data_IF_461576865944
#
_entry.id   IF_461576865944
#
_cell.length_a   1.000
_cell.length_b   1.000
_cell.length_c   1.000
_cell.angle_alpha   90.00
_cell.angle_beta   90.00
_cell.angle_gamma   90.00
#
_symmetry.space_group_name_H-M   'P 1'
#
loop_
_entity.id
_entity.type
_entity.pdbx_description
1 polymer ?
#
# COMPACT_ATOMS: atom_id res chain seq x y z
N UNK A 1 23.52 6.72 6.91
CA UNK A 1 22.45 5.38 6.53
C UNK A 1 21.95 5.89 4.69
N UNK A 2 21.74 7.55 4.33
CA UNK A 2 21.30 7.75 3.18
C UNK A 2 22.53 7.88 2.06
N UNK A 3 23.79 7.47 2.59
CA UNK A 3 24.73 7.34 1.57
C UNK A 3 25.13 5.93 0.80
N UNK A 4 24.51 5.16 0.76
CA UNK A 4 24.58 3.93 0.24
C UNK A 4 23.52 3.67 -0.01
N UNK A 5 23.11 2.96 -1.26
CA UNK A 5 22.10 2.09 -1.40
C UNK A 5 21.98 0.35 -1.27
N UNK A 6 23.08 0.23 0.11
CA UNK A 6 23.64 -1.24 -0.02
C UNK A 6 22.62 -2.25 1.22
N UNK A 7 21.72 -2.85 1.34
CA UNK A 7 21.34 -2.55 2.68
C UNK A 7 22.02 -3.70 3.88
N UNK A 8 22.87 -4.37 2.99
CA UNK A 8 23.83 -5.09 4.11
C UNK A 8 24.94 -3.80 4.88
N UNK A 9 25.45 -2.57 3.67
CA UNK A 9 26.04 -1.78 4.46
C UNK A 9 24.89 -0.60 5.59
N UNK A 10 23.72 -0.31 5.28
CA UNK A 10 22.75 0.13 6.23
C UNK A 10 22.55 -0.62 7.76
N UNK A 11 22.55 -1.86 7.14
CA UNK A 11 22.63 -2.73 8.78
C UNK A 11 23.69 -2.70 9.56
N UNK A 12 25.07 -2.82 8.71
CA UNK A 12 26.26 -2.28 9.76
C UNK A 12 26.29 -0.95 10.17
N UNK A 13 25.64 0.33 9.56
CA UNK A 13 25.77 1.40 10.42
C UNK A 13 24.84 1.38 11.32
N UNK A 14 23.39 0.60 11.46
CA UNK A 14 22.39 0.23 12.45
C UNK A 14 23.20 -0.42 13.32
N UNK A 15 23.86 -1.14 13.25
CA UNK A 15 24.40 -1.95 14.47
C UNK A 15 25.41 -1.40 15.01
N UNK A 16 26.29 -0.46 14.48
CA UNK A 16 26.67 0.07 14.79
C UNK A 16 26.58 1.47 15.72
N UNK A 17 24.82 2.06 15.81
CA UNK A 17 24.73 2.83 16.58
C UNK A 17 23.61 2.13 17.32
N UNK A 18 23.21 1.14 17.48
CA UNK A 18 22.31 0.40 18.46
C UNK A 18 22.14 0.67 20.00
N UNK A 19 23.51 1.34 19.98
CA UNK A 19 23.17 1.58 21.94
C UNK A 19 23.03 2.70 21.92
N UNK A 20 22.73 4.09 20.44
CA UNK A 20 22.80 5.34 20.96
C UNK A 20 21.04 5.38 20.76
N UNK A 21 20.67 6.32 22.19
CA UNK A 21 19.26 6.40 22.61
C UNK A 21 18.65 7.40 21.35
N UNK A 22 19.54 8.54 21.05
CA UNK A 22 18.77 9.56 20.20
C UNK A 22 18.54 8.53 18.44
N UNK A 23 19.56 8.09 18.27
CA UNK A 23 19.36 7.51 16.79
C UNK A 23 18.35 6.62 17.07
N UNK A 24 18.05 5.57 18.09
CA UNK A 24 16.80 4.91 17.82
C UNK A 24 15.58 5.61 17.90
N UNK A 25 15.29 6.67 18.66
CA UNK A 25 14.39 7.49 19.01
C UNK A 25 13.83 8.48 17.48
N UNK A 26 15.02 8.41 16.51
CA UNK A 26 14.64 9.22 15.52
C UNK A 26 14.59 8.18 14.50
N UNK A 27 15.09 6.82 14.74
CA UNK A 27 14.48 5.76 13.75
C UNK A 27 12.74 5.78 14.07
N UNK A 28 12.58 5.23 15.41
CA UNK A 28 11.09 4.77 15.82
C UNK A 28 10.02 6.73 15.27
N UNK A 29 11.20 7.64 15.49
CA UNK A 29 9.82 8.61 14.79
C UNK A 29 9.79 9.12 13.30
N UNK A 30 11.01 8.44 12.67
CA UNK A 30 10.59 8.39 11.15
C UNK A 30 10.36 7.46 10.42
N UNK A 31 10.00 5.97 11.05
CA UNK A 31 9.63 5.04 10.65
C UNK A 31 8.44 4.16 10.67
N UNK A 32 7.98 4.96 12.18
CA UNK A 32 6.79 4.12 13.27
C UNK A 32 5.40 4.80 11.95
N UNK A 33 4.75 4.27 11.43
CA UNK A 33 3.56 4.66 10.97
C UNK A 33 2.64 5.10 11.36
N UNK A 34 2.52 5.20 13.20
CA UNK A 34 1.72 5.41 13.76
C UNK A 34 2.13 7.32 14.24
N UNK A 35 3.15 6.94 14.68
CA UNK A 35 3.49 8.80 14.49
C UNK A 35 3.21 9.41 13.27
N UNK A 36 2.76 10.63 13.45
CA UNK A 36 1.88 11.26 12.27
C UNK A 36 2.47 12.95 12.65
N UNK A 37 3.19 13.59 12.29
CA UNK A 37 3.21 15.03 12.73
C UNK A 37 2.53 16.83 11.85
N UNK A 38 1.60 15.61 10.95
CA UNK A 38 0.23 16.80 10.42
C UNK A 38 1.01 17.99 9.61
N UNK A 39 2.49 18.21 9.80
CA UNK A 39 3.63 19.08 9.02
C UNK A 39 3.57 19.02 7.51
N UNK A 40 3.14 19.54 6.89
CA UNK A 40 3.69 19.90 4.90
C UNK A 40 4.87 20.07 5.14
N UNK A 41 5.63 19.30 4.15
CA UNK A 41 7.00 20.91 3.57
C UNK A 41 6.36 21.90 2.72
N UNK A 42 5.89 21.95 2.06
CA UNK A 42 5.54 22.93 1.36
C UNK A 42 4.66 24.23 2.26
N UNK A 43 4.18 24.01 4.06
CA UNK A 43 3.72 24.34 4.51
C UNK A 43 4.53 25.15 5.24
N UNK A 44 5.61 24.46 6.17
CA UNK A 44 6.85 24.83 6.43
C UNK A 44 7.44 26.18 5.88
N UNK A 45 7.85 25.59 5.30
CA UNK A 45 8.61 26.90 4.39
C UNK A 45 8.56 27.62 3.97
N UNK A 46 7.08 27.60 3.49
CA UNK A 46 6.52 28.87 3.48
C UNK A 46 6.15 29.97 4.78
N UNK A 47 6.48 29.27 6.03
CA UNK A 47 5.91 30.04 7.29
C UNK A 47 7.18 31.37 7.72
N UNK A 48 6.93 32.30 7.35
CA UNK A 48 7.79 33.41 7.61
C UNK A 48 8.15 33.36 9.04
N UNK A 49 9.26 33.86 9.20
CA UNK A 49 10.14 33.97 10.49
C UNK A 49 9.49 35.21 11.38
N UNK A 50 9.15 36.06 11.25
CA UNK A 50 7.99 37.01 11.89
C UNK A 50 6.91 36.40 12.93
N UNK A 51 6.22 35.55 11.85
CA UNK A 51 5.35 34.86 12.31
C UNK A 51 4.95 33.89 12.72
N UNK A 52 6.54 32.92 12.92
CA UNK A 52 7.04 32.35 13.86
C UNK A 52 7.05 32.43 15.21
N UNK A 53 7.84 33.94 14.96
CA UNK A 53 7.70 34.54 16.31
C UNK A 53 6.59 35.14 17.08
N UNK A 54 5.57 35.53 16.50
CA UNK A 54 4.34 35.54 16.67
C UNK A 54 3.40 34.96 17.41
N UNK A 55 3.54 33.50 16.99
CA UNK A 55 2.11 32.51 17.59
C UNK A 55 3.15 31.32 17.91
N UNK A 56 4.39 31.35 18.41
CA UNK A 56 5.14 30.50 18.90
C UNK A 56 4.73 30.66 20.54
N UNK A 57 4.40 29.46 20.81
CA UNK A 57 3.86 29.55 22.70
C UNK A 57 4.46 28.87 23.33
N UNK A 58 5.43 27.67 22.53
CA UNK A 58 6.51 27.15 23.40
C UNK A 58 7.56 26.93 23.26
N UNK A 59 8.37 26.69 24.41
CA UNK A 59 9.89 26.47 24.41
C UNK A 59 10.23 25.24 23.65
N UNK A 60 10.57 24.54 22.73
CA UNK A 60 11.58 23.73 22.84
C UNK A 60 13.17 23.47 22.54
N UNK A 61 13.44 23.39 23.50
CA UNK A 61 14.99 22.87 23.69
C UNK A 61 16.17 22.65 22.95
N UNK A 62 15.31 20.92 22.66
CA UNK A 62 16.39 19.82 22.03
C UNK A 62 15.46 19.34 20.82
N UNK A 63 15.97 18.42 19.79
CA UNK A 63 15.03 17.72 18.86
C UNK A 63 14.58 17.00 19.40
N UNK A 64 14.75 15.87 21.06
CA UNK A 64 13.96 15.28 21.46
C UNK A 64 12.74 15.93 21.67
N UNK A 65 12.65 17.14 22.19
CA UNK A 65 11.48 17.75 22.80
C UNK A 65 10.17 17.97 21.45
N UNK A 66 11.19 18.61 20.05
CA UNK A 66 10.28 18.64 19.36
C UNK A 66 9.96 17.18 18.13
N UNK A 67 10.72 15.81 19.03
CA UNK A 67 9.97 15.16 18.50
C UNK A 67 8.55 14.16 19.31
N UNK A 68 8.58 14.66 20.63
CA UNK A 68 7.22 14.57 21.80
C UNK A 68 6.72 15.50 21.84
N UNK A 69 6.77 16.72 21.53
CA UNK A 69 5.80 17.61 21.04
C UNK A 69 5.10 17.10 20.30
N UNK A 70 5.36 16.81 18.58
CA UNK A 70 5.04 16.32 17.38
C UNK A 70 4.19 15.15 17.39
N UNK A 71 4.58 14.35 18.69
CA UNK A 71 3.64 13.10 18.73
C UNK A 71 2.10 12.80 19.17
N UNK A 72 2.18 14.02 20.00
CA UNK A 72 0.14 15.17 20.29
C UNK A 72 -0.35 15.99 19.75
N UNK A 73 0.94 17.01 19.18
CA UNK A 73 0.87 17.92 18.72
C UNK A 73 0.53 17.51 17.19
N UNK A 74 -0.22 17.30 16.31
CA UNK A 74 0.05 16.18 14.98
C UNK A 74 -1.16 16.89 13.69
N UNK A 75 -1.75 17.78 14.21
CA UNK A 75 -2.92 18.03 13.29
C UNK A 75 -2.61 19.57 12.12
N UNK A 76 -1.45 19.83 12.41
CA UNK A 76 -0.28 20.57 11.30
C UNK A 76 -1.33 22.80 11.55
N UNK A 77 -1.57 22.38 12.31
CA UNK A 77 -2.04 23.93 13.55
C UNK A 77 -1.13 24.80 12.90
N UNK A 78 -0.92 25.89 12.80
CA UNK A 78 -0.11 27.24 12.37
C UNK A 78 1.02 27.53 13.75
N UNK A 79 0.15 27.42 14.84
CA UNK A 79 0.89 27.62 16.30
C UNK A 79 2.15 26.40 16.07
N UNK A 80 1.58 25.03 15.97
CA UNK A 80 2.62 23.98 16.09
C UNK A 80 3.85 23.99 15.12
N UNK A 81 3.56 24.57 14.02
CA UNK A 81 4.14 25.21 12.71
C UNK A 81 5.48 25.81 13.36
N UNK A 82 5.20 27.01 14.18
CA UNK A 82 5.73 28.06 14.59
C UNK A 82 6.57 27.49 15.57
N UNK A 83 6.21 26.50 16.41
CA UNK A 83 6.87 26.34 17.23
C UNK A 83 8.30 25.67 17.19
N UNK A 84 7.75 24.47 15.89
CA UNK A 84 8.98 23.40 15.43
C UNK A 84 9.77 24.76 14.40
N UNK A 85 9.51 25.76 13.79
CA UNK A 85 10.43 26.43 12.85
C UNK A 85 11.13 27.13 13.52
N UNK A 86 10.29 27.92 14.76
CA UNK A 86 11.52 28.28 15.91
C UNK A 86 12.42 27.55 16.50
N UNK A 87 12.30 26.83 16.61
CA UNK A 87 13.38 25.70 17.11
C UNK A 87 14.41 25.45 15.94
N UNK A 88 14.39 25.29 14.96
CA UNK A 88 15.30 25.17 13.57
C UNK A 88 15.88 26.04 13.22
N UNK A 89 15.06 27.20 13.74
CA UNK A 89 15.52 29.02 13.24
C UNK A 89 16.72 29.34 14.22
N UNK A 90 16.05 29.06 15.63
CA UNK A 90 16.39 29.68 17.00
C UNK A 90 17.89 28.75 17.18
N UNK A 91 18.07 27.73 17.22
CA UNK A 91 19.29 27.39 17.02
C UNK A 91 20.27 27.48 15.83
N UNK A 92 21.89 28.41 16.09
CA UNK A 92 22.36 27.85 15.10
C UNK A 92 23.24 26.70 14.64
N UNK A 93 22.56 26.51 13.61
CA UNK A 93 22.26 25.02 12.75
C UNK A 93 23.21 25.36 11.67
N UNK A 94 24.34 24.61 11.14
CA UNK A 94 23.85 24.52 9.93
C UNK A 94 23.16 24.03 8.90
N UNK A 95 23.20 24.60 7.55
CA UNK A 95 22.25 23.97 6.43
C UNK A 95 21.24 22.94 6.56
N UNK A 96 23.00 22.00 6.70
CA UNK A 96 22.22 20.41 6.50
C UNK A 96 21.69 20.06 7.70
N UNK A 97 21.96 20.54 8.83
CA UNK A 97 21.36 20.12 10.19
C UNK A 97 19.89 20.90 9.85
N UNK A 98 19.39 21.90 9.58
CA UNK A 98 18.46 22.39 9.32
C UNK A 98 17.84 21.83 8.26
N UNK A 99 18.49 21.44 7.18
CA UNK A 99 17.88 20.77 6.54
C UNK A 99 17.22 18.85 6.96
N UNK A 100 17.91 18.51 7.64
CA UNK A 100 17.69 17.47 8.09
C UNK A 100 16.45 17.48 9.33
N UNK A 101 16.70 18.18 10.09
CA UNK A 101 15.68 18.25 10.92
C UNK A 101 14.07 18.94 10.29
N UNK A 102 14.45 19.18 9.32
CA UNK A 102 12.81 19.73 7.99
C UNK A 102 12.74 18.32 7.91
N UNK A 103 13.43 17.65 7.20
CA UNK A 103 12.76 16.46 6.73
C UNK A 103 12.45 15.33 7.35
N UNK A 104 12.71 15.68 8.91
CA UNK A 104 12.46 14.79 9.80
C UNK A 104 11.32 15.17 10.42
N UNK A 105 10.77 16.38 10.28
CA UNK A 105 9.62 16.86 10.94
C UNK A 105 8.51 17.03 10.20
N UNK A 106 9.00 16.55 8.99
CA UNK A 106 7.90 16.59 7.73
C UNK A 106 7.77 14.82 6.96
N UNK A 107 8.85 13.86 8.29
CA UNK A 107 8.73 12.69 7.76
C UNK A 107 8.92 12.55 6.11
N UNK A 108 9.76 13.19 5.35
CA UNK A 108 10.36 13.16 4.38
C UNK A 108 11.93 12.82 4.09
N UNK A 109 12.46 12.19 5.25
CA UNK A 109 13.63 11.52 5.25
C UNK A 109 13.72 10.48 4.63
N UNK A 110 14.23 10.04 3.42
CA UNK A 110 14.16 8.61 2.83
C UNK A 110 15.71 7.93 3.36
N UNK A 111 15.19 7.31 4.17
CA UNK A 111 16.64 6.21 4.43
C UNK A 111 17.00 5.21 3.74
N UNK A 112 16.01 4.87 2.42
CA UNK A 112 16.39 3.83 1.87
C UNK A 112 16.18 2.45 2.27
N UNK A 113 15.64 2.32 3.73
CA UNK A 113 15.26 1.21 4.12
C UNK A 113 14.13 1.12 5.03
N UNK A 114 13.28 0.06 5.13
CA UNK A 114 11.87 0.22 6.04
C UNK A 114 12.23 -0.21 7.69
N UNK A 115 10.99 -0.26 8.44
CA UNK A 115 10.96 -0.86 9.62
C UNK A 115 11.81 -2.18 9.59
N UNK A 116 11.35 -3.34 8.45
CA UNK A 116 11.89 -4.62 9.15
C UNK A 116 12.90 -4.86 8.73
N UNK A 117 14.09 -3.84 8.01
CA UNK A 117 15.61 -3.74 7.84
C UNK A 117 15.89 -3.07 9.59
N UNK A 118 15.35 -1.88 9.80
CA UNK A 118 15.92 -1.79 11.38
C UNK A 118 15.16 -2.88 12.38
N UNK A 119 14.05 -3.49 12.32
CA UNK A 119 13.98 -4.70 13.28
C UNK A 119 14.61 -5.65 12.84
N UNK A 120 15.58 -5.98 11.79
CA UNK A 120 15.77 -7.44 11.70
C UNK A 120 17.41 -6.93 12.40
N UNK A 121 18.07 -6.24 13.06
CA UNK A 121 19.06 -5.17 13.51
C UNK A 121 18.88 -5.29 14.96
N UNK A 122 17.82 -4.46 15.59
CA UNK A 122 17.28 -4.16 17.05
C UNK A 122 15.75 -4.22 16.93
N UNK A 123 15.83 -6.08 17.31
CA UNK A 123 14.78 -6.42 17.38
C UNK A 123 13.68 -5.53 17.97
N UNK A 124 12.18 -5.39 17.31
CA UNK A 124 11.27 -4.62 17.72
C UNK A 124 11.30 -3.19 18.38
N UNK A 125 12.23 -3.08 17.87
CA UNK A 125 12.47 -1.04 18.27
C UNK A 125 11.53 -0.46 17.66
N UNK A 126 10.96 -0.83 16.13
CA UNK A 126 9.45 -0.15 15.69
C UNK A 126 8.82 -0.40 15.64
N UNK A 127 7.58 -0.94 16.50
CA UNK A 127 6.19 -1.31 16.66
C UNK A 127 5.83 -1.50 15.02
N UNK A 128 5.39 -3.10 15.04
CA UNK A 128 4.99 -3.66 13.51
C UNK A 128 3.34 -4.22 14.08
N UNK A 129 2.70 -3.93 12.41
CA UNK A 129 1.78 -4.39 13.05
C UNK A 129 1.42 -5.43 11.42
N UNK A 130 1.74 -6.46 11.19
CA UNK A 130 1.85 -7.38 9.87
C UNK A 130 0.80 -8.30 9.65
N UNK A 131 0.02 -8.37 8.99
CA UNK A 131 -0.87 -9.64 8.28
C UNK A 131 -0.89 -10.09 7.25
N UNK A 132 -1.21 -11.12 7.07
CA UNK A 132 -1.23 -12.12 5.71
C UNK A 132 -1.25 -11.19 4.47
N UNK A 133 0.12 -11.86 3.58
CA UNK A 133 0.07 -10.83 1.95
C UNK A 133 -0.13 -11.80 1.41
N UNK A 134 -0.84 -12.10 0.37
CA UNK A 134 -1.20 -12.47 -1.08
C UNK A 134 0.32 -12.17 -1.58
N UNK A 135 0.71 -13.47 -2.54
CA UNK A 135 1.39 -13.53 -3.76
C UNK A 135 1.08 -13.85 -5.07
N UNK A 136 1.39 -12.95 -5.88
CA UNK A 136 0.83 -13.35 -7.06
C UNK A 136 0.81 -14.59 -7.64
N UNK A 137 -0.04 -15.30 -8.31
CA UNK A 137 -0.10 -16.36 -8.93
C UNK A 137 1.42 -16.97 -9.77
N UNK A 138 1.52 -16.03 -10.49
CA UNK A 138 2.62 -15.92 -11.19
C UNK A 138 4.39 -16.07 -10.76
N UNK A 139 4.18 -15.93 -8.96
CA UNK A 139 5.16 -16.18 -8.46
C UNK A 139 5.20 -17.04 -7.39
N UNK A 140 4.05 -18.03 -7.48
CA UNK A 140 3.90 -18.86 -6.46
C UNK A 140 4.27 -20.22 -7.69
N UNK A 141 4.16 -21.55 -6.90
CA UNK A 141 4.75 -22.85 -7.35
C UNK A 141 3.34 -23.81 -6.75
N UNK A 142 2.13 -23.75 -7.24
CA UNK A 142 1.25 -24.74 -6.77
C UNK A 142 1.31 -26.57 -7.38
N UNK A 143 1.51 -27.05 -6.33
CA UNK A 143 1.64 -28.56 -6.51
C UNK A 143 0.09 -29.27 -7.37
N UNK A 144 0.36 -30.22 -7.76
CA UNK A 144 -0.83 -31.26 -8.52
C UNK A 144 -1.45 -31.72 -7.40
N UNK A 145 -3.05 -31.39 -7.27
CA UNK A 145 -3.76 -31.81 -5.77
C UNK A 145 -3.95 -31.34 -4.75
N UNK A 146 -2.75 -30.36 -4.74
CA UNK A 146 -2.94 -29.27 -3.42
C UNK A 146 -4.75 -28.97 -3.25
N UNK A 147 -4.73 -28.54 -1.71
CA UNK A 147 -6.12 -28.32 -1.59
C UNK A 147 -6.25 -26.76 -1.72
N UNK A 148 -7.10 -26.49 -3.01
CA UNK A 148 -7.62 -24.69 -2.78
C UNK A 148 -8.70 -24.44 -2.26
N UNK A 149 -9.01 -23.08 -1.69
CA UNK A 149 -10.24 -22.57 -1.42
C UNK A 149 -10.21 -21.35 -2.45
N UNK A 150 -11.06 -21.03 -3.58
CA UNK A 150 -11.37 -19.96 -4.41
C UNK A 150 -12.33 -18.58 -3.46
N UNK A 151 -12.37 -17.43 -3.53
CA UNK A 151 -12.98 -16.69 -3.54
C UNK A 151 -12.60 -15.23 -3.84
N UNK A 152 -13.83 -14.40 -3.84
CA UNK A 152 -13.67 -12.90 -4.58
C UNK A 152 -12.57 -12.47 -3.88
N UNK A 153 -11.71 -11.63 -4.29
CA UNK A 153 -11.04 -10.73 -4.32
C UNK A 153 -11.51 -9.63 -4.21
N UNK A 154 -11.71 -8.96 -3.09
CA UNK A 154 -12.59 -7.42 -2.91
C UNK A 154 -11.96 -6.67 -2.92
N UNK A 155 -12.78 -5.29 -3.34
CA UNK A 155 -12.05 -4.10 -4.25
C UNK A 155 -12.08 -2.80 -2.95
N UNK A 156 -11.06 -2.81 -1.40
CA UNK A 156 -11.49 -2.31 -1.05
C UNK A 156 -10.52 -1.74 -0.19
N UNK A 157 -10.72 -1.30 1.43
CA UNK A 157 -9.38 -0.95 2.36
C UNK A 157 -9.38 -2.05 3.20
N UNK A 158 -8.08 -3.10 3.39
CA UNK A 158 -7.81 -3.63 4.20
C UNK A 158 -8.09 -3.33 5.66
N UNK A 159 -8.70 -4.41 6.59
CA UNK A 159 -9.01 -3.92 7.60
C UNK A 159 -9.03 -4.79 8.52
N UNK A 160 -8.11 -4.76 9.68
CA UNK A 160 -8.20 -5.79 10.59
C UNK A 160 -8.61 -5.61 12.12
N UNK A 161 -9.97 -6.53 12.73
CA UNK A 161 -10.13 -5.90 14.24
C UNK A 161 -8.90 -6.60 14.96
N UNK A 162 -8.61 -5.96 16.33
CA UNK A 162 -7.59 -6.47 17.05
C UNK A 162 -8.35 -5.68 18.49
N UNK A 163 -8.98 -6.57 19.04
CA UNK A 163 -9.40 -5.90 20.62
C UNK A 163 -10.39 -5.23 20.84
N UNK A 164 -10.13 -3.94 20.34
CA UNK A 164 -11.23 -2.80 20.35
C UNK A 164 -11.09 -1.49 19.13
N UNK A 165 -10.08 -2.19 18.52
CA UNK A 165 -10.05 -1.05 17.29
C UNK A 165 -10.20 -2.07 15.76
N UNK A 166 -10.29 -0.74 14.58
CA UNK A 166 -10.13 -1.76 13.45
C UNK A 166 -8.76 -0.43 12.56
N UNK A 167 -7.87 -1.89 12.88
CA UNK A 167 -6.63 -1.38 11.80
C UNK A 167 -6.51 -1.32 9.94
N UNK A 168 -5.96 -0.31 9.94
CA UNK A 168 -5.73 -0.37 8.81
C UNK A 168 -4.28 -1.72 8.32
N UNK A 169 -3.95 -2.00 7.21
CA UNK A 169 -2.86 -3.02 7.28
C UNK A 169 -1.34 -2.71 7.31
N UNK A 170 -1.16 -1.54 7.86
CA UNK A 170 -0.16 -0.70 8.04
C UNK A 170 -0.16 -0.50 9.89
N UNK A 171 -1.25 -0.83 10.35
CA UNK A 171 -1.47 -0.65 11.69
C UNK A 171 -1.93 0.68 12.14
N UNK A 172 -2.79 1.13 11.72
CA UNK A 172 -3.36 3.12 11.89
C UNK A 172 -4.81 2.58 11.84
N UNK A 173 -5.23 3.49 13.06
CA UNK A 173 -6.32 2.88 13.24
C UNK A 173 -7.19 3.75 12.32
N UNK A 174 -8.66 2.82 12.22
CA UNK A 174 -9.48 3.59 11.58
C UNK A 174 -10.58 4.46 12.36
N UNK A 175 -10.53 5.34 12.57
CA UNK A 175 -11.38 6.36 13.03
C UNK A 175 -13.19 6.50 12.13
N UNK A 176 -14.21 6.50 13.27
CA UNK A 176 -15.78 6.37 12.67
C UNK A 176 -16.22 5.30 12.68
N UNK A 177 -15.70 3.96 12.65
CA UNK A 177 -15.88 2.87 12.44
C UNK A 177 -16.91 2.04 13.73
N UNK A 178 -17.18 2.85 14.36
CA UNK A 178 -17.64 2.52 16.14
C UNK A 178 -18.44 1.38 15.62
N UNK A 179 -20.10 1.61 14.40
CA UNK A 179 -20.70 0.64 14.01
C UNK A 179 -20.09 -0.82 13.73
N UNK A 180 -19.20 -0.95 13.49
CA UNK A 180 -18.53 -2.18 12.96
C UNK A 180 -18.07 -2.74 13.93
N UNK A 181 -17.27 -1.99 14.71
CA UNK A 181 -16.67 -2.73 16.32
C UNK A 181 -18.14 -3.05 17.39
N UNK A 182 -18.92 -2.27 17.47
CA UNK A 182 -19.59 -2.87 18.39
C UNK A 182 -20.88 -3.65 18.20
N UNK A 183 -20.66 -3.98 16.36
CA UNK A 183 -21.12 -5.70 16.27
C UNK A 183 -20.62 -6.55 15.94
N UNK A 184 -19.38 -6.61 16.27
CA UNK A 184 -18.34 -7.57 16.46
C UNK A 184 -18.13 -7.98 17.91
N UNK A 185 -18.54 -6.68 18.61
CA UNK A 185 -18.56 -7.04 20.49
C UNK A 185 -19.70 -7.41 20.87
N UNK A 186 -20.73 -7.20 20.28
CA UNK A 186 -21.88 -7.48 20.61
C UNK A 186 -22.03 -9.43 20.22
N UNK A 187 -21.41 -9.47 18.85
CA UNK A 187 -21.43 -11.38 18.72
C UNK A 187 -20.86 -11.89 19.77
N UNK A 188 -19.63 -11.19 20.23
CA UNK A 188 -19.08 -11.93 21.31
C UNK A 188 -17.48 -11.83 21.04
N UNK A 189 -17.21 -11.33 19.90
CA UNK A 189 -15.91 -11.80 19.33
C UNK A 189 -14.55 -10.47 19.60
N UNK A 190 -14.68 -10.06 20.59
CA UNK A 190 -13.71 -8.96 21.11
C UNK A 190 -12.59 -9.24 21.18
N UNK A 191 -12.06 -11.04 21.73
CA UNK A 191 -11.16 -12.10 21.94
C UNK A 191 -10.73 -12.63 20.32
N UNK A 192 -11.02 -12.06 19.51
CA UNK A 192 -10.49 -12.56 18.18
C UNK A 192 -9.77 -11.93 17.46
N UNK A 193 -8.92 -11.75 16.58
CA UNK A 193 -8.58 -11.36 16.03
C UNK A 193 -9.82 -11.35 14.33
N UNK A 194 -10.10 -10.46 13.91
CA UNK A 194 -10.85 -10.57 12.57
C UNK A 194 -10.12 -9.99 11.31
N UNK A 195 -10.12 -10.61 10.47
CA UNK A 195 -9.23 -9.78 9.06
C UNK A 195 -10.05 -9.72 8.01
N UNK A 196 -10.27 -8.56 7.02
CA UNK A 196 -11.58 -8.14 6.35
C UNK A 196 -10.99 -7.08 5.64
N UNK A 197 -12.21 -6.90 4.47
CA UNK A 197 -11.99 -5.54 3.89
C UNK A 197 -13.18 -4.50 4.75
N UNK A 198 -12.83 -3.52 4.42
CA UNK A 198 -13.93 -2.83 4.76
C UNK A 198 -14.61 -1.79 3.02
N UNK A 199 -15.59 -2.32 3.08
CA UNK A 199 -15.97 -2.17 1.55
C UNK A 199 -17.47 -0.58 1.33
N UNK A 200 -17.64 -0.28 0.39
CA UNK A 200 -18.67 0.55 0.78
C UNK A 200 -19.98 -0.30 0.45
N UNK A 201 -21.00 0.12 1.32
CA UNK A 201 -22.49 -0.50 1.57
C UNK A 201 -23.06 -0.57 -0.28
N UNK A 202 -22.64 0.21 -1.23
CA UNK A 202 -23.49 0.32 -2.80
C UNK A 202 -24.75 -0.34 -2.72
N UNK A 203 -25.72 0.77 -1.83
CA UNK A 203 -26.73 0.81 -1.86
C UNK A 203 -27.17 1.35 -3.58
N UNK A 204 -26.67 1.87 -4.31
CA UNK A 204 -26.91 2.52 -5.66
C UNK A 204 -26.59 1.89 -6.63
N UNK A 205 -26.32 0.56 -6.79
CA UNK A 205 -25.85 0.00 -7.54
C UNK A 205 -24.58 0.59 -8.85
N UNK A 206 -23.57 1.15 -7.83
CA UNK A 206 -22.14 1.56 -8.23
C UNK A 206 -21.58 0.50 -9.10
N UNK A 207 -20.69 0.23 -10.13
CA UNK A 207 -19.97 -0.32 -10.59
C UNK A 207 -18.52 -0.61 -9.28
N UNK A 208 -18.16 -1.97 -9.63
CA UNK A 208 -17.34 -2.24 -8.78
C UNK A 208 -15.96 -1.05 -8.47
N UNK A 209 -15.46 -0.52 -9.82
CA UNK A 209 -14.49 0.42 -9.42
C UNK A 209 -15.49 2.07 -8.61
N UNK A 210 -16.30 2.03 -9.23
CA UNK A 210 -16.58 3.95 -8.14
C UNK A 210 -17.09 3.45 -7.11
N UNK A 211 -17.58 1.98 -6.89
CA UNK A 211 -18.13 1.62 -5.25
C UNK A 211 -16.40 1.51 -4.12
N UNK A 212 -15.45 1.41 -4.78
CA UNK A 212 -13.92 1.49 -4.48
C UNK A 212 -13.78 2.83 -4.26
N UNK A 213 -13.56 3.79 -5.79
CA UNK A 213 -13.23 5.01 -5.13
C UNK A 213 -14.17 5.75 -3.79
N UNK A 214 -15.17 5.53 -4.09
CA UNK A 214 -16.16 5.74 -3.20
C UNK A 214 -15.99 5.62 -1.44
N UNK A 215 -15.53 4.23 -1.37
CA UNK A 215 -15.62 3.55 0.08
C UNK A 215 -13.80 4.38 0.41
N UNK A 216 -12.71 4.22 -0.65
CA UNK A 216 -11.53 4.43 0.12
C UNK A 216 -11.82 6.22 -0.11
N UNK A 217 -12.27 6.75 -0.43
CA UNK A 217 -12.41 7.94 -0.08
C UNK A 217 -13.21 8.25 1.35
N UNK A 218 -14.05 7.28 1.38
CA UNK A 218 -14.89 7.84 3.19
C UNK A 218 -13.56 7.07 4.35
N UNK A 219 -12.73 5.77 3.88
CA UNK A 219 -12.26 5.33 4.84
C UNK A 219 -11.16 6.07 5.38
N UNK A 220 -10.86 6.90 4.41
CA UNK A 220 -9.20 7.65 4.45
C UNK A 220 -9.59 9.14 5.06
N UNK A 221 -10.61 9.51 5.01
CA UNK A 221 -11.21 10.80 5.78
C UNK A 221 -11.03 10.39 7.10
N UNK A 222 -10.75 12.07 6.96
CA UNK A 222 -11.11 12.14 9.20
C UNK A 222 -12.48 12.68 9.63
N UNK A 223 -13.48 13.55 8.34
CA UNK A 223 -14.86 14.07 8.47
C UNK A 223 -15.54 13.79 7.81
N UNK A 224 -15.70 12.64 7.04
CA UNK A 224 -16.79 12.12 6.06
C UNK A 224 -17.01 10.86 7.27
N UNK A 225 -18.67 10.73 7.32
CA UNK A 225 -19.19 9.16 8.34
C UNK A 225 -19.06 8.29 7.43
N UNK A 226 -18.80 7.27 8.37
CA UNK A 226 -18.40 6.03 7.82
C UNK A 226 -19.65 4.88 7.79
N UNK A 227 -21.02 5.64 7.92
CA UNK A 227 -21.91 4.53 8.52
C UNK A 227 -22.04 3.76 7.07
N UNK A 228 -21.66 4.20 6.09
CA UNK A 228 -21.76 3.58 4.77
C UNK A 228 -20.96 2.55 4.89
N UNK A 229 -19.71 2.03 5.51
CA UNK A 229 -18.85 1.01 5.31
C UNK A 229 -19.44 -0.09 6.13
N UNK A 230 -19.00 -1.42 5.71
CA UNK A 230 -18.89 -2.51 6.26
C UNK A 230 -17.84 -3.51 6.01
N UNK A 231 -17.84 -4.40 6.94
CA UNK A 231 -16.62 -5.40 7.21
C UNK A 231 -17.19 -6.13 6.33
N UNK A 232 -16.19 -6.77 5.04
CA UNK A 232 -16.86 -8.24 4.73
C UNK A 232 -15.28 -8.82 5.21
N UNK A 233 -15.50 -9.92 5.97
CA UNK A 233 -14.26 -10.86 6.63
C UNK A 233 -13.90 -12.02 5.92
N UNK A 234 -13.12 -11.82 6.15
CA UNK A 234 -12.21 -13.58 4.96
C UNK A 234 -11.30 -14.45 5.80
N UNK A 235 -10.68 -13.99 7.37
CA UNK A 235 -10.12 -14.94 8.09
C UNK A 235 -10.65 -14.50 9.27
N UNK A 236 -10.25 -15.50 10.25
CA UNK A 236 -10.38 -15.16 12.11
C UNK A 236 -9.75 -16.30 12.62
N UNK A 237 -9.09 -15.56 14.09
CA UNK A 237 -8.75 -16.63 14.85
C UNK A 237 -8.54 -15.96 16.08
N UNK A 238 -8.56 -16.84 17.44
CA UNK A 238 -8.08 -16.27 18.56
C UNK A 238 -6.68 -15.08 18.42
N UNK A 239 -7.12 -14.07 19.65
CA UNK A 239 -6.25 -12.84 19.16
C UNK A 239 -5.02 -12.85 20.09
N UNK A 240 -4.50 -13.55 20.81
CA UNK A 240 -3.35 -14.13 21.40
C UNK A 240 -2.84 -15.08 20.32
N UNK A 241 -2.89 -15.83 19.60
CA UNK A 241 -2.53 -16.19 18.34
C UNK A 241 -1.82 -15.61 17.12
N UNK A 242 -2.39 -14.11 17.11
CA UNK A 242 -2.19 -13.41 16.02
C UNK A 242 -0.66 -12.37 16.74
N UNK A 243 -0.72 -12.25 17.86
CA UNK A 243 0.28 -11.49 18.41
C UNK A 243 1.28 -12.76 18.79
N UNK A 244 1.61 -13.95 18.38
CA UNK A 244 2.80 -14.87 18.34
C UNK A 244 3.22 -14.56 16.74
N UNK A 245 1.96 -14.01 16.12
CA UNK A 245 2.53 -14.03 14.32
C UNK A 245 1.89 -15.35 13.35
N UNK A 246 1.62 -16.41 13.50
CA UNK A 246 1.02 -17.03 13.53
C UNK A 246 -0.56 -18.06 14.16
N UNK A 247 -1.60 -18.45 13.46
CA UNK A 247 -2.41 -19.33 13.84
C UNK A 247 -2.28 -20.82 14.04
N UNK A 248 -2.41 -20.74 14.89
CA UNK A 248 -2.24 -22.42 15.39
C UNK A 248 -2.78 -23.32 14.62
N UNK A 249 -3.94 -23.20 13.83
CA UNK A 249 -5.24 -24.28 13.19
C UNK A 249 -5.04 -23.59 11.50
N UNK A 250 -4.72 -25.05 10.77
CA UNK A 250 -5.12 -24.28 9.06
C UNK A 250 -6.36 -23.47 8.57
N UNK A 251 -6.07 -23.66 7.36
CA UNK A 251 -7.27 -22.32 6.64
C UNK A 251 -8.73 -23.35 7.19
N UNK A 252 -8.73 -24.05 6.50
CA UNK A 252 -9.82 -25.31 6.18
C UNK A 252 -10.68 -25.04 8.21
N UNK A 253 -9.99 -25.14 9.28
CA UNK A 253 -10.01 -25.60 10.34
C UNK A 253 -10.31 -24.52 10.93
N UNK A 254 -9.83 -22.88 10.42
CA UNK A 254 -10.02 -21.93 10.92
C UNK A 254 -11.36 -21.28 10.16
N UNK A 255 -11.58 -21.91 9.03
CA UNK A 255 -12.94 -21.35 8.59
C UNK A 255 -14.50 -22.39 9.13
N UNK A 256 -14.37 -23.54 9.21
CA UNK A 256 -15.13 -24.42 9.82
C UNK A 256 -15.16 -23.79 11.40
N UNK A 257 -14.11 -23.77 12.19
CA UNK A 257 -14.10 -23.45 13.80
C UNK A 257 -15.27 -21.87 13.90
N UNK A 258 -14.62 -20.98 13.14
CA UNK A 258 -14.88 -19.87 13.47
C UNK A 258 -15.17 -19.06 12.60
N UNK A 259 -15.22 -19.02 11.12
CA UNK A 259 -15.80 -18.17 10.03
C UNK A 259 -16.98 -18.45 9.68
N UNK A 260 -17.77 -19.44 9.55
CA UNK A 260 -18.66 -20.54 9.34
C UNK A 260 -19.41 -19.87 10.62
N UNK A 261 -19.38 -20.19 11.48
CA UNK A 261 -20.33 -20.03 12.63
C UNK A 261 -20.59 -18.07 12.61
N UNK A 262 -19.57 -17.43 12.59
CA UNK A 262 -19.53 -15.94 12.21
C UNK A 262 -20.27 -15.39 11.12
N UNK A 263 -20.33 -16.24 10.06
CA UNK A 263 -21.06 -15.85 8.99
C UNK A 263 -22.50 -16.59 9.28
N UNK A 264 -23.03 -17.45 9.79
CA UNK A 264 -24.25 -17.61 10.59
C UNK A 264 -25.39 -16.45 10.79
N UNK A 265 -24.18 -15.96 12.36
CA UNK A 265 -24.50 -14.76 13.30
C UNK A 265 -24.32 -13.66 12.08
N UNK A 266 -23.73 -13.20 11.44
CA UNK A 266 -23.77 -11.76 10.63
C UNK A 266 -24.63 -11.52 9.75
N UNK A 267 -25.53 -12.63 9.41
CA UNK A 267 -26.28 -13.13 8.33
C UNK A 267 -27.29 -11.65 7.89
N UNK A 268 -28.12 -11.21 8.82
CA UNK A 268 -28.84 -10.51 9.25
C UNK A 268 -27.99 -8.76 9.25
N UNK A 269 -27.10 -8.86 9.51
CA UNK A 269 -26.22 -7.34 9.59
C UNK A 269 -25.79 -6.50 8.38
N UNK A 270 -25.91 -5.15 8.70
CA UNK A 270 -25.26 -4.30 7.56
C UNK A 270 -24.30 -3.92 6.86
N UNK A 271 -23.76 -4.54 8.42
CA UNK A 271 -22.25 -4.04 8.83
C UNK A 271 -21.52 -4.96 8.78
N UNK A 272 -21.54 -6.06 8.66
CA UNK A 272 -20.88 -7.46 8.68
C UNK A 272 -21.03 -8.53 7.76
N UNK A 273 -20.31 -8.76 6.94
CA UNK A 273 -20.41 -10.10 5.90
C UNK A 273 -18.95 -10.81 6.13
N UNK A 274 -19.34 -12.11 5.77
CA UNK A 274 -18.37 -12.49 5.33
C UNK A 274 -17.91 -13.35 3.64
N UNK A 275 -17.16 -13.10 3.30
CA UNK A 275 -16.29 -13.13 1.80
C UNK A 275 -17.13 -14.27 1.08
N UNK A 276 -17.87 -14.36 0.57
CA UNK A 276 -18.39 -15.95 0.07
C UNK A 276 -16.92 -16.26 -0.73
N UNK A 277 -17.21 -17.60 -0.60
CA UNK A 277 -16.05 -18.86 -1.04
C UNK A 277 -17.14 -19.42 -1.88
N UNK A 278 -16.16 -19.59 -3.48
CA UNK A 278 -16.77 -19.75 -4.74
C UNK A 278 -16.60 -21.51 -5.47
N UNK A 279 -15.27 -21.63 -4.40
CA UNK A 279 -15.00 -23.22 -4.53
C UNK A 279 -14.05 -23.46 -3.79
N UNK A 280 -13.87 -24.59 -3.20
CA UNK A 280 -13.03 -25.37 -2.49
C UNK A 280 -12.89 -27.06 -3.42
N UNK A 281 -11.69 -27.14 -2.92
CA UNK A 281 -11.02 -28.84 -3.60
C UNK A 281 -9.35 -28.90 -4.17
N UNK A 282 -9.64 -29.99 -5.40
CA UNK A 282 -8.24 -30.43 -5.67
C UNK A 282 -8.45 -29.61 -6.93
N UNK A 283 -9.16 -29.42 -7.98
CA UNK A 283 -9.26 -29.33 -9.53
C UNK A 283 -8.51 -27.42 -9.39
N UNK A 284 -7.25 -27.62 -9.90
CA UNK A 284 -6.93 -26.47 -10.63
C UNK A 284 -7.73 -25.69 -11.39
N UNK A 285 -8.28 -26.50 -12.17
CA UNK A 285 -8.91 -25.51 -13.64
C UNK A 285 -9.60 -24.63 -12.97
N UNK A 286 -10.24 -25.04 -11.68
CA UNK A 286 -11.50 -23.68 -11.85
C UNK A 286 -10.90 -22.47 -11.56
N UNK A 287 -9.77 -22.39 -11.18
CA UNK A 287 -8.92 -21.29 -10.87
C UNK A 287 -9.39 -20.41 -12.31
N UNK A 288 -8.78 -20.95 -13.31
CA UNK A 288 -8.90 -19.97 -14.43
C UNK A 288 -10.34 -19.71 -14.69
N UNK A 289 -11.26 -20.91 -14.63
CA UNK A 289 -12.64 -20.96 -14.70
C UNK A 289 -13.45 -19.21 -13.69
N UNK A 290 -13.04 -19.46 -12.68
CA UNK A 290 -13.52 -18.38 -11.72
C UNK A 290 -12.50 -17.05 -12.10
N UNK A 291 -11.50 -16.97 -12.60
CA UNK A 291 -10.89 -15.60 -13.13
C UNK A 291 -11.83 -15.39 -14.31
N UNK A 292 -12.39 -16.09 -15.17
CA UNK A 292 -13.23 -15.63 -16.19
C UNK A 292 -14.65 -15.02 -15.77
N UNK A 293 -15.31 -16.16 -14.89
CA UNK A 293 -16.31 -15.41 -14.31
C UNK A 293 -15.84 -14.24 -13.80
N UNK A 294 -14.67 -13.53 -13.14
CA UNK A 294 -14.84 -12.57 -11.88
C UNK A 294 -14.47 -11.20 -13.34
N UNK A 295 -13.85 -11.53 -14.34
CA UNK A 295 -13.98 -10.61 -15.44
C UNK A 295 -15.53 -10.29 -16.39
N UNK A 296 -16.00 -11.02 -15.68
CA UNK A 296 -17.73 -10.87 -16.87
C UNK A 296 -18.48 -10.70 -16.36
N UNK A 297 -18.09 -10.41 -14.36
CA UNK A 297 -18.70 -9.63 -13.18
C UNK A 297 -17.94 -8.83 -12.78
N UNK A 298 -17.10 -8.19 -13.14
CA UNK A 298 -16.65 -6.54 -13.28
C UNK A 298 -15.72 -7.00 -11.44
N UNK A 299 -14.87 -8.03 -11.06
CA UNK A 299 -14.36 -8.32 -10.01
C UNK A 299 -12.80 -8.17 -10.42
N UNK A 300 -12.34 -7.51 -9.07
CA UNK A 300 -10.80 -7.27 -9.01
C UNK A 300 -9.82 -8.46 -9.56
N UNK A 301 -10.54 -9.59 -9.43
CA UNK A 301 -9.85 -10.83 -9.74
C UNK A 301 -10.35 -11.98 -8.25
N UNK A 302 -9.08 -12.96 -8.14
CA UNK A 302 -9.69 -13.98 -7.09
C UNK A 302 -8.44 -14.03 -6.23
N UNK A 303 -9.11 -14.53 -4.68
CA UNK A 303 -8.44 -14.93 -3.58
C UNK A 303 -7.62 -16.63 -3.63
N UNK A 304 -6.85 -16.68 -3.94
CA UNK A 304 -6.91 -18.24 -2.99
C UNK A 304 -6.19 -18.67 -1.54
N UNK A 305 -6.79 -19.58 -1.06
CA UNK A 305 -5.85 -20.40 0.12
C UNK A 305 -5.53 -21.90 0.01
N UNK A 306 -4.43 -21.64 0.74
CA UNK A 306 -4.26 -23.53 0.66
C UNK A 306 -4.50 -23.66 2.12
N UNK A 307 -4.41 -25.03 2.32
CA UNK A 307 -4.97 -25.49 3.67
C UNK A 307 -3.55 -25.01 4.56
N UNK A 308 -2.85 -24.08 5.01
CA UNK A 308 -1.81 -23.96 5.75
C UNK A 308 -2.30 -22.48 6.84
N UNK A 309 -1.47 -22.27 7.92
CA UNK A 309 -1.85 -21.76 9.14
C UNK A 309 -1.67 -20.38 8.37
N UNK A 310 -2.63 -19.33 9.00
CA UNK A 310 -2.46 -18.07 8.89
C UNK A 310 -1.02 -17.58 9.52
N UNK A 311 -0.30 -16.78 9.05
CA UNK A 311 0.97 -16.10 9.24
C UNK A 311 1.42 -14.58 8.82
N UNK A 312 2.05 -13.70 9.76
CA UNK A 312 1.70 -12.08 9.65
C UNK A 312 2.58 -11.95 8.71
N UNK A 313 2.91 -12.23 7.33
CA UNK A 313 4.12 -12.20 6.95
C UNK A 313 3.08 -12.15 5.43
N UNK A 314 4.00 -11.98 3.94
CA UNK A 314 3.66 -12.07 2.82
C UNK A 314 4.19 -13.81 2.68
N UNK A 315 3.03 -14.45 1.59
CA UNK A 315 3.02 -16.00 1.66
C UNK A 315 2.97 -16.24 0.51
N UNK A 316 2.98 -17.36 0.20
CA UNK A 316 2.97 -18.08 -0.80
C UNK A 316 1.28 -19.03 -0.68
N UNK A 317 0.87 -19.14 0.09
CA UNK A 317 0.02 -20.21 0.89
C UNK A 317 -1.54 -19.06 1.02
N UNK A 318 -1.30 -18.13 0.68
CA UNK A 318 -2.48 -16.84 0.15
C UNK A 318 -2.33 -16.17 -1.27
N UNK A 319 -2.89 -16.54 -2.24
CA UNK A 319 -2.43 -16.20 -3.58
C UNK A 319 -3.34 -15.37 -4.41
N UNK A 320 -2.84 -14.49 -5.29
CA UNK A 320 -3.68 -13.34 -5.34
C UNK A 320 -3.40 -13.98 -7.49
N UNK A 321 -4.92 -14.22 -7.94
CA UNK A 321 -5.40 -14.02 -9.33
C UNK A 321 -5.45 -13.12 -9.68
N UNK A 322 -5.12 -12.13 -10.68
CA UNK A 322 -5.25 -10.84 -11.47
C UNK A 322 -5.94 -11.07 -12.64
N UNK A 323 -6.66 -10.61 -13.74
CA UNK A 323 -6.45 -10.85 -14.96
C UNK A 323 -5.69 -9.66 -15.54
N UNK A 324 -4.81 -9.78 -16.25
CA UNK A 324 -4.02 -8.34 -16.67
C UNK A 324 -4.18 -8.57 -18.35
N UNK A 325 -4.05 -7.30 -19.19
CA UNK A 325 -4.09 -6.98 -20.54
C UNK A 325 -2.79 -6.44 -20.65
N UNK A 326 -2.54 -6.96 -22.35
CA UNK A 326 -1.33 -6.66 -22.87
C UNK A 326 -1.67 -5.87 -23.78
N UNK A 327 -0.87 -4.67 -24.30
CA UNK A 327 -0.83 -3.51 -25.39
C UNK A 327 0.09 -3.27 -25.96
N UNK A 328 0.35 -3.18 -27.10
CA UNK A 328 1.74 -2.64 -27.69
C UNK A 328 1.43 -1.00 -28.46
N UNK A 329 2.10 -0.61 -27.53
CA UNK A 329 2.36 0.94 -27.74
C UNK A 329 3.43 1.37 -28.46
N UNK A 330 3.38 2.55 -28.98
CA UNK A 330 4.93 3.65 -29.58
C UNK A 330 5.44 4.46 -28.71
N UNK A 331 6.72 4.25 -28.50
CA UNK A 331 7.17 4.96 -27.69
C UNK A 331 7.36 6.30 -28.09
N UNK A 332 7.52 7.41 -27.74
CA UNK A 332 7.59 8.68 -27.34
C UNK A 332 9.19 9.72 -26.98
N UNK A 333 9.01 9.36 -26.05
CA UNK A 333 9.94 9.72 -25.21
C UNK A 333 10.15 8.90 -24.10
N UNK A 334 11.30 9.60 -23.08
CA UNK A 334 11.80 8.30 -21.96
C UNK A 334 12.19 9.73 -20.77
N UNK A 335 11.97 9.30 -20.06
CA UNK A 335 12.05 10.29 -18.45
C UNK A 335 13.12 9.94 -17.37
N UNK A 336 14.27 10.60 -17.00
CA UNK A 336 15.24 10.51 -16.18
C UNK A 336 14.36 9.68 -14.90
N UNK A 337 15.54 8.72 -14.23
CA UNK A 337 15.14 8.34 -12.53
C UNK A 337 15.67 9.08 -11.75
N UNK A 338 14.84 8.83 -10.81
CA UNK A 338 14.88 9.55 -9.46
C UNK A 338 15.59 8.80 -8.42
N UNK A 339 16.59 9.09 -7.59
CA UNK A 339 16.89 8.59 -6.42
C UNK A 339 17.82 7.60 -6.51
N UNK A 340 17.39 6.12 -6.63
CA UNK A 340 18.41 5.27 -6.61
C UNK A 340 18.53 4.78 -8.25
N UNK A 341 17.26 5.55 -9.18
CA UNK A 341 17.86 5.00 -10.69
C UNK A 341 17.77 6.89 -11.22
N UNK A 342 18.68 7.20 -10.30
CA UNK A 342 19.28 8.86 -10.96
C UNK A 342 20.60 8.04 -11.88
N UNK A 343 20.62 9.00 -13.16
CA UNK A 343 21.12 8.49 -14.33
C UNK A 343 21.18 7.11 -14.89
N UNK A 344 19.96 7.27 -14.77
CA UNK A 344 19.50 5.44 -15.43
C UNK A 344 17.70 6.01 -15.60
N UNK A 345 17.45 4.92 -16.81
CA UNK A 345 15.77 4.96 -17.25
C UNK A 345 14.80 5.09 -16.03
N UNK A 346 13.84 5.90 -16.10
CA UNK A 346 12.81 6.68 -14.93
C UNK A 346 11.59 5.58 -15.41
N UNK A 347 10.94 5.92 -16.49
CA UNK A 347 9.72 5.45 -17.61
C UNK A 347 9.97 6.06 -19.21
N UNK A 348 9.49 4.68 -19.69
CA UNK A 348 9.71 5.28 -21.23
C UNK A 348 8.17 5.97 -21.44
N UNK A 349 7.84 7.16 -22.23
CA UNK A 349 6.47 7.45 -22.57
C UNK A 349 5.98 7.14 -23.78
N UNK A 350 4.81 7.05 -24.08
CA UNK A 350 4.24 5.96 -24.88
C UNK A 350 2.93 6.77 -25.48
N UNK A 351 2.62 7.02 -26.48
CA UNK A 351 1.26 7.72 -27.39
C UNK A 351 0.60 6.52 -26.63
N UNK A 352 -0.66 7.27 -26.47
CA UNK A 352 -2.26 6.39 -26.22
C UNK A 352 -3.53 7.33 -26.21
N UNK A 353 -4.00 7.20 -27.86
CA UNK A 353 -4.66 7.63 -28.18
C UNK A 353 -4.28 9.22 -27.57
N UNK A 354 -5.14 10.02 -27.35
CA UNK A 354 -5.03 11.56 -27.19
C UNK A 354 -4.37 11.81 -25.79
N UNK A 355 -3.97 11.00 -25.22
CA UNK A 355 -2.98 10.98 -23.82
C UNK A 355 -1.38 10.16 -24.36
N UNK A 356 -0.66 10.18 -22.47
CA UNK A 356 0.60 9.59 -22.90
C UNK A 356 0.30 8.67 -21.96
N UNK A 357 1.15 7.55 -21.83
CA UNK A 357 1.52 6.48 -20.83
C UNK A 357 2.85 6.54 -20.53
N UNK A 358 2.98 6.40 -19.09
CA UNK A 358 4.36 6.24 -18.33
C UNK A 358 4.46 4.90 -17.86
N UNK A 359 5.49 4.34 -18.50
CA UNK A 359 5.82 2.96 -18.30
C UNK A 359 7.05 2.80 -17.45
N UNK A 360 7.05 2.84 -16.31
CA UNK A 360 8.02 3.08 -15.11
C UNK A 360 8.56 1.57 -14.34
N UNK A 361 7.94 0.93 -14.79
CA UNK A 361 8.05 -0.98 -14.13
C UNK A 361 8.06 -1.80 -15.25
N UNK A 362 8.91 -2.84 -14.72
CA UNK A 362 9.42 -4.10 -15.29
C UNK A 362 10.47 -4.02 -16.28
N UNK A 363 11.46 -3.16 -15.58
CA UNK A 363 12.74 -3.20 -15.93
C UNK A 363 13.93 -3.77 -15.09
N UNK A 364 15.19 -4.46 -15.32
CA UNK A 364 16.10 -4.36 -14.49
C UNK A 364 16.75 -3.53 -14.37
N UNK A 365 17.66 -3.20 -13.22
CA UNK A 365 18.73 -2.14 -13.09
C UNK A 365 19.42 -2.32 -14.65
N UNK A 366 20.15 -3.35 -14.92
CA UNK A 366 20.92 -3.29 -16.05
C UNK A 366 20.18 -2.70 -17.00
N UNK A 367 18.94 -3.08 -17.79
CA UNK A 367 18.40 -2.69 -18.83
C UNK A 367 17.84 -1.09 -18.49
N UNK A 368 17.56 -0.78 -17.42
CA UNK A 368 17.60 0.63 -16.93
C UNK A 368 19.00 1.75 -17.45
N UNK A 369 19.74 0.89 -17.18
CA UNK A 369 21.26 2.01 -17.78
C UNK A 369 21.41 1.79 -19.29
N UNK A 370 21.45 0.65 -19.21
CA UNK A 370 21.33 0.35 -21.24
C UNK A 370 20.20 1.43 -22.03
N UNK A 371 18.88 1.45 -21.44
CA UNK A 371 18.23 1.65 -22.33
C UNK A 371 18.09 3.60 -21.96
N UNK A 372 18.71 4.16 -21.15
CA UNK A 372 18.89 5.27 -20.51
C UNK A 372 20.41 5.39 -21.83
N UNK A 373 21.26 5.32 -21.68
CA UNK A 373 22.17 5.35 -22.66
C UNK A 373 22.02 5.32 -23.76
N UNK A 374 21.06 4.81 -24.21
CA UNK A 374 20.75 4.32 -25.78
C UNK A 374 18.86 5.11 -26.30
N UNK A 375 18.84 6.41 -25.43
CA UNK A 375 17.19 6.63 -25.39
C UNK A 375 16.96 7.38 -26.61
N UNK A 376 18.18 7.82 -26.87
CA UNK A 376 17.28 8.92 -28.08
C UNK A 376 16.98 7.61 -29.33
N UNK A 377 17.81 6.30 -29.39
CA UNK A 377 17.30 5.33 -30.18
C UNK A 377 15.67 4.70 -30.08
N UNK A 378 15.53 5.28 -28.64
CA UNK A 378 13.80 4.25 -28.30
C UNK A 378 12.73 4.60 -29.16
N UNK A 379 12.91 6.37 -29.46
CA UNK A 379 11.57 6.68 -29.97
C UNK A 379 11.27 6.34 -31.38
N UNK A 380 10.04 5.78 -31.36
CA UNK A 380 9.56 5.58 -32.91
C UNK A 380 9.58 3.85 -32.38
N UNK A 381 9.67 3.03 -31.62
CA UNK A 381 10.06 1.98 -31.03
C UNK A 381 8.66 1.43 -30.85
N UNK A 382 7.95 0.46 -30.93
CA UNK A 382 6.88 -0.10 -30.48
C UNK A 382 7.16 -1.34 -28.88
N UNK A 383 6.57 -1.59 -27.86
CA UNK A 383 6.70 -2.00 -26.77
C UNK A 383 5.37 -2.57 -26.08
N UNK A 384 5.71 -3.67 -25.79
CA UNK A 384 4.35 -4.34 -25.63
C UNK A 384 4.16 -4.41 -23.64
N UNK A 385 3.05 -4.02 -23.56
CA UNK A 385 2.92 -3.38 -21.88
C UNK A 385 1.94 -3.82 -21.44
N UNK A 386 1.85 -4.57 -20.00
CA UNK A 386 0.77 -5.04 -19.48
C UNK A 386 0.20 -4.05 -18.28
N UNK A 387 -0.96 -4.41 -18.29
CA UNK A 387 -1.64 -3.22 -17.62
C UNK A 387 -3.21 -4.30 -16.88
N UNK A 388 -3.35 -3.53 -15.90
CA UNK A 388 -4.38 -3.97 -15.43
C UNK A 388 -5.67 -3.70 -15.77
N UNK A 389 -6.11 -2.56 -15.94
CA UNK A 389 -7.50 -1.65 -16.79
C UNK A 389 -6.98 -0.88 -17.44
N UNK A 390 -7.82 -0.58 -17.59
CA UNK A 390 -8.29 1.11 -18.49
C UNK A 390 -8.94 2.34 -17.57
N UNK A 391 -8.00 3.47 -17.54
CA UNK A 391 -8.87 3.95 -16.61
C UNK A 391 -8.73 5.46 -17.04
N UNK A 392 -9.43 6.69 -16.91
CA UNK A 392 -10.37 7.24 -17.43
C UNK A 392 -10.39 8.37 -16.22
N UNK A 393 -9.69 9.64 -16.62
CA UNK A 393 -9.54 11.16 -15.79
C UNK A 393 -10.98 11.62 -15.86
N UNK A 394 -11.49 11.82 -14.73
CA UNK A 394 -13.16 12.32 -14.46
C UNK A 394 -12.96 13.80 -14.83
N UNK A 395 -11.70 14.38 -14.93
CA UNK A 395 -11.59 15.81 -15.13
C UNK A 395 -11.86 16.34 -16.90
N UNK A 396 -10.47 15.59 -17.42
CA UNK A 396 -9.80 15.54 -18.95
C UNK A 396 -10.94 14.56 -19.57
N UNK A 397 -11.38 13.53 -19.14
CA UNK A 397 -12.22 12.52 -20.12
C UNK A 397 -10.76 11.51 -20.69
N UNK A 398 -9.63 11.61 -20.67
CA UNK A 398 -8.58 11.38 -20.77
C UNK A 398 -8.48 9.50 -20.52
N UNK A 399 -7.90 8.61 -21.34
CA UNK A 399 -8.12 7.10 -21.03
C UNK A 399 -6.64 7.17 -20.61
N UNK A 400 -5.81 6.05 -19.76
CA UNK A 400 -4.36 5.90 -19.31
C UNK A 400 -4.89 4.34 -18.66
N UNK A 401 -3.88 3.66 -18.88
CA UNK A 401 -3.66 2.42 -18.00
C UNK A 401 -3.05 2.56 -16.86
N UNK A 402 -3.49 1.26 -15.65
CA UNK A 402 -3.40 1.49 -14.47
C UNK A 402 -2.20 0.56 -14.75
N UNK A 403 -1.17 0.81 -13.77
CA UNK A 403 0.15 -0.29 -13.30
C UNK A 403 0.75 -0.71 -14.72
N UNK A 404 1.28 -0.26 -15.09
CA UNK A 404 1.66 -0.01 -16.88
C UNK A 404 3.10 -1.19 -16.76
N UNK A 405 3.70 -2.13 -16.93
CA UNK A 405 4.33 -2.69 -16.93
C UNK A 405 4.92 -3.26 -18.41
N UNK A 406 6.15 -2.91 -18.61
CA UNK A 406 6.78 -3.30 -19.61
C UNK A 406 7.53 -4.60 -19.69
N UNK A 407 6.83 -5.27 -21.52
CA UNK A 407 6.81 -6.38 -21.03
C UNK A 407 7.83 -7.24 -22.18
N UNK A 408 8.70 -5.72 -23.17
CA UNK A 408 9.29 -6.50 -24.44
C UNK A 408 9.46 -5.41 -25.05
N UNK A 409 10.30 -4.83 -26.38
CA UNK A 409 10.20 -4.70 -27.45
C UNK A 409 9.74 -5.52 -28.45
N UNK A 410 8.90 -4.45 -29.50
CA UNK A 410 8.35 -5.39 -30.69
C UNK A 410 9.62 -5.53 -31.56
N UNK A 411 9.82 -6.69 -32.50
CA UNK A 411 10.17 -6.83 -33.39
C UNK A 411 9.66 -6.05 -34.43
N UNK A 412 10.14 -4.59 -35.37
CA UNK A 412 9.12 -3.79 -36.26
C UNK A 412 8.26 -5.08 -37.37
N UNK A 413 9.65 -6.10 -38.00
CA UNK A 413 8.79 -7.30 -38.58
C UNK A 413 7.99 -7.95 -38.04
N UNK A 414 7.85 -7.84 -37.28
CA UNK A 414 6.08 -8.52 -36.34
C UNK A 414 5.19 -7.58 -36.17
N UNK A 415 5.43 -6.49 -35.78
CA UNK A 415 4.32 -5.41 -35.44
C UNK A 415 5.07 -4.16 -35.97
N UNK A 416 4.73 -3.37 -37.13
CA UNK A 416 4.94 -1.96 -37.26
C UNK A 416 4.12 -1.17 -36.95
N UNK A 417 3.00 -0.99 -36.39
CA UNK A 417 1.32 -0.35 -36.05
C UNK A 417 1.60 -0.65 -34.65
N UNK A 418 1.38 0.33 -33.47
CA UNK A 418 0.43 0.01 -32.92
C UNK A 418 -0.78 -0.20 -32.39
N UNK A 419 -1.32 -0.53 -31.15
CA UNK A 419 -2.65 -0.77 -30.70
C UNK A 419 -4.10 0.17 -30.97
N UNK A 420 -3.11 1.69 -30.48
CA UNK A 420 -4.20 2.79 -31.00
C UNK A 420 -3.76 3.46 -32.03
N UNK A 421 -2.85 3.18 -32.62
CA UNK A 421 -2.64 3.26 -33.96
C UNK A 421 -3.62 2.96 -35.28
N UNK A 422 -4.07 1.52 -34.84
CA UNK A 422 -5.16 0.76 -35.57
C UNK A 422 -6.75 1.08 -35.60
N UNK A 423 -7.43 1.64 -34.72
CA UNK A 423 -8.26 1.74 -34.42
C UNK A 423 -8.64 3.26 -35.32
N UNK A 424 -7.50 3.89 -35.64
CA UNK A 424 -7.69 5.31 -36.32
C UNK A 424 -8.14 4.38 -38.04
N UNK A 425 -7.85 3.84 -38.05
CA UNK A 425 -7.52 3.31 -39.64
C UNK A 425 -9.18 2.45 -39.75
N UNK A 426 -9.92 2.04 -38.85
CA UNK A 426 -11.48 1.37 -39.16
C UNK A 426 -12.48 2.57 -38.76
#
# INVERSE_FOLDING_TARGET
>A
IQETSSLNQKKTIIAANKDNKLFKRCLVFLLDTNITTGIAESKIKKFAERTCLALSNVQLSSFEDVMEYLKVNNTGRDVDIANVKRFICKHDLSDEESTFYLQMVTKSLKLGCDKKVVNSVIPNLIPSFDVMLGTPIEKCNLKDGEWISISRKLNGCRAAFVGDKIMTRQGKVYSGVNHIIKDLQNLGYSNMFVDGELLYKNKEGLSDSEAFQKGTGIAMSKDLDKSNLKLVVFDMFPLDEFWTGKSKLSYLDRNNKYLMPFKALCKNSENLEVVPMVYEGFDHKEIWKWLDYAEAHDWEGCMLNLDTPYECKRTKNLIKVKKFYDISLRVIGSEEGTGRNNGKLGALVCKYYDNTVKVGSGFSDEERMNLWKNRDGLVGKIIDIRYKEITVDKKTGLKSLQFPTFGGFRDPADKAVADDEQEEFN
#
